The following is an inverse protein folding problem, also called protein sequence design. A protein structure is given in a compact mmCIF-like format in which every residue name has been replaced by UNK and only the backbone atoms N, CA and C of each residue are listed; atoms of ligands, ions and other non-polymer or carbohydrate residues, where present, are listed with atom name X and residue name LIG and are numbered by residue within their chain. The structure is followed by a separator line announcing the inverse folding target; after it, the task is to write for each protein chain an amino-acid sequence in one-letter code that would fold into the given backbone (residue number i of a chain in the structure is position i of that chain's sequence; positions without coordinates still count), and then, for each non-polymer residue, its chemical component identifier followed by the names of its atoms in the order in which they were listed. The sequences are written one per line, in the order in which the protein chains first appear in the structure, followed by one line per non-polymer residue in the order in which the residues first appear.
data_IF_009087541362
#
_entry.id   IF_009087541362
#
_cell.length_a   1.000
_cell.length_b   1.000
_cell.length_c   1.000
_cell.angle_alpha   90.00
_cell.angle_beta   90.00
_cell.angle_gamma   90.00
#
_symmetry.space_group_name_H-M   'P 1'
#
loop_
_entity.id
_entity.type
_entity.pdbx_description
1 polymer ?
#
# COMPACT_ATOMS: atom_id res chain seq x y z
N UNK A 1 -17.33 27.65 21.59
CA UNK A 1 -17.79 27.69 19.95
C UNK A 1 -17.82 26.36 18.70
N UNK A 2 -19.02 26.10 18.61
CA UNK A 2 -19.37 25.18 17.49
C UNK A 2 -17.87 24.74 16.34
N UNK A 3 -17.23 23.44 16.23
CA UNK A 3 -15.90 23.33 15.37
C UNK A 3 -16.45 24.44 14.09
N UNK A 4 -15.69 24.67 13.12
CA UNK A 4 -15.74 25.27 11.73
C UNK A 4 -15.44 23.75 10.79
N UNK A 5 -15.88 23.90 9.52
CA UNK A 5 -16.03 23.02 8.49
C UNK A 5 -14.62 21.97 8.52
N UNK A 6 -13.56 22.71 8.60
CA UNK A 6 -12.06 22.16 8.05
C UNK A 6 -11.84 21.77 10.03
N UNK A 7 -12.08 21.93 11.07
CA UNK A 7 -12.32 21.48 11.90
C UNK A 7 -12.58 20.06 12.21
N UNK A 8 -13.93 19.67 11.65
CA UNK A 8 -14.50 18.45 11.87
C UNK A 8 -13.99 17.28 10.89
N UNK A 9 -13.94 18.37 9.78
CA UNK A 9 -13.12 17.32 8.54
C UNK A 9 -11.35 16.35 8.99
N UNK A 10 -11.01 17.60 9.47
CA UNK A 10 -9.43 17.30 10.08
C UNK A 10 -10.00 16.11 11.63
N UNK A 11 -10.78 16.11 12.50
CA UNK A 11 -11.17 15.18 13.06
C UNK A 11 -11.27 14.03 12.83
N UNK A 12 -12.57 13.96 11.78
CA UNK A 12 -12.72 12.74 10.92
C UNK A 12 -11.37 11.74 10.11
N UNK A 13 -10.88 12.93 9.57
CA UNK A 13 -9.36 12.09 8.87
C UNK A 13 -8.33 11.80 10.01
N UNK A 14 -8.28 12.34 11.11
CA UNK A 14 -7.59 11.76 12.10
C UNK A 14 -7.66 10.51 12.53
N UNK A 15 -9.25 10.27 12.98
CA UNK A 15 -10.00 8.58 13.09
C UNK A 15 -9.52 8.09 12.38
N UNK A 16 -9.45 8.38 10.92
CA UNK A 16 -9.66 7.66 9.66
C UNK A 16 -7.57 6.78 9.48
N UNK A 17 -6.57 7.97 9.87
CA UNK A 17 -5.41 7.19 10.03
C UNK A 17 -5.29 6.75 11.05
N UNK A 18 -5.76 6.97 12.39
CA UNK A 18 -5.79 5.96 13.62
C UNK A 18 -6.10 4.61 13.18
N UNK A 19 -7.33 4.48 12.10
CA UNK A 19 -7.92 3.38 12.16
C UNK A 19 -7.09 2.68 11.51
N UNK A 20 -6.70 2.78 10.42
CA UNK A 20 -5.13 2.27 9.37
C UNK A 20 -4.15 2.20 10.46
N UNK A 21 -3.62 2.93 10.77
CA UNK A 21 -2.44 3.00 11.71
C UNK A 21 -2.52 1.23 13.00
N UNK A 22 -3.78 1.68 13.39
CA UNK A 22 -3.88 0.03 13.86
C UNK A 22 -3.81 -1.02 13.00
N UNK A 23 -4.63 -0.86 12.08
CA UNK A 23 -4.48 -2.06 10.84
C UNK A 23 -3.54 -2.47 10.16
N UNK A 24 -2.67 -1.38 10.11
CA UNK A 24 -1.55 -2.02 9.27
C UNK A 24 0.16 -1.29 9.91
N UNK A 25 0.32 -0.93 10.72
CA UNK A 25 1.36 -0.83 11.85
C UNK A 25 1.91 0.52 10.73
N UNK A 26 3.16 0.59 11.43
CA UNK A 26 4.05 1.13 10.76
C UNK A 26 4.46 0.99 9.55
N UNK A 27 3.15 0.49 8.14
CA UNK A 27 3.72 0.46 7.03
C UNK A 27 4.37 1.59 6.36
N UNK A 28 4.07 2.34 6.54
CA UNK A 28 4.79 3.90 5.39
C UNK A 28 6.61 3.02 5.99
N UNK A 29 7.26 3.29 7.18
CA UNK A 29 8.68 2.99 7.69
C UNK A 29 8.80 1.72 7.01
N UNK A 30 8.31 0.52 6.87
CA UNK A 30 8.69 -0.87 6.82
C UNK A 30 8.78 -1.35 5.79
N UNK A 31 7.37 -0.25 4.53
CA UNK A 31 7.65 -0.13 2.93
C UNK A 31 9.20 0.67 2.81
N UNK A 32 9.25 1.66 3.61
CA UNK A 32 10.80 2.58 2.81
C UNK A 32 11.73 1.71 3.07
N UNK A 33 11.90 0.90 4.02
CA UNK A 33 12.84 0.03 4.27
C UNK A 33 13.22 -0.84 3.35
N UNK A 34 12.08 -1.97 3.06
CA UNK A 34 12.10 -2.26 2.02
C UNK A 34 12.41 -1.93 0.40
N UNK A 35 12.21 -0.96 0.19
CA UNK A 35 12.33 -0.50 -0.93
C UNK A 35 13.91 0.06 -1.27
N UNK A 36 14.16 0.79 -0.29
CA UNK A 36 15.57 1.16 0.18
C UNK A 36 16.95 -0.26 -0.51
N UNK A 37 16.05 -0.86 0.01
CA UNK A 37 17.14 -2.66 -0.57
C UNK A 37 16.70 -3.08 -1.75
N UNK A 38 15.73 -3.14 -2.29
CA UNK A 38 15.14 -3.04 -3.56
C UNK A 38 15.94 -1.71 -4.57
N UNK A 39 15.70 -0.64 -4.24
CA UNK A 39 16.11 0.55 -5.65
C UNK A 39 17.27 1.06 -4.18
N UNK A 40 18.23 0.98 -4.00
CA UNK A 40 19.17 1.60 -3.38
C UNK A 40 19.35 3.07 -3.76
N UNK A 41 19.37 3.52 -5.44
CA UNK A 41 20.02 4.12 -6.02
C UNK A 41 18.63 4.92 -6.97
N UNK A 42 17.42 4.84 -6.42
CA UNK A 42 16.04 5.34 -6.78
C UNK A 42 15.16 4.55 -7.84
N UNK A 43 14.83 4.43 -8.36
CA UNK A 43 13.93 4.15 -9.29
C UNK A 43 13.50 4.71 -10.90
N UNK A 44 13.96 4.31 -11.90
CA UNK A 44 14.17 4.86 -13.19
C UNK A 44 12.39 4.73 -13.73
N UNK A 45 12.03 5.53 -14.95
CA UNK A 45 10.56 5.86 -15.34
C UNK A 45 9.84 4.51 -15.52
N UNK A 46 10.75 3.89 -16.24
CA UNK A 46 10.46 2.06 -17.07
C UNK A 46 10.14 1.59 -15.83
N UNK A 47 10.19 1.25 -14.56
CA UNK A 47 10.28 0.30 -13.67
C UNK A 47 9.06 0.88 -12.81
N UNK A 48 8.90 2.17 -12.90
CA UNK A 48 7.69 2.83 -12.00
C UNK A 48 6.51 1.61 -12.05
N UNK A 49 5.83 0.94 -12.97
CA UNK A 49 4.74 -0.15 -13.25
C UNK A 49 4.97 -1.47 -12.10
N UNK A 50 6.34 -1.78 -11.86
CA UNK A 50 6.62 -2.81 -11.41
C UNK A 50 7.07 -2.12 -9.74
N UNK A 51 7.19 -1.15 -9.58
CA UNK A 51 7.24 -0.70 -8.57
C UNK A 51 6.28 -0.31 -7.84
N UNK A 52 5.45 -0.10 -8.13
CA UNK A 52 4.04 0.24 -7.93
C UNK A 52 3.42 -1.01 -7.42
N UNK A 53 3.67 -2.04 -8.32
CA UNK A 53 2.99 -3.17 -8.09
C UNK A 53 3.78 -4.17 -6.73
N UNK A 54 5.14 -4.00 -6.35
CA UNK A 54 5.46 -3.97 -5.41
C UNK A 54 5.45 -3.29 -4.13
N UNK A 55 5.18 -1.92 -4.28
CA UNK A 55 4.96 -1.37 -2.80
C UNK A 55 3.80 -1.51 -2.65
N UNK A 56 2.29 -1.63 -3.49
CA UNK A 56 1.17 -2.29 -2.99
C UNK A 56 1.03 -3.67 -2.20
N UNK A 57 1.87 -4.66 -2.88
CA UNK A 57 2.02 -5.92 -2.53
C UNK A 57 2.60 -5.94 -1.01
N UNK A 58 4.14 -5.20 -0.58
CA UNK A 58 4.43 -4.41 0.94
C UNK A 58 3.04 -4.05 1.63
N UNK A 59 2.52 -3.10 1.19
CA UNK A 59 1.32 -2.67 2.04
C UNK A 59 0.65 -3.64 2.89
N UNK A 60 -0.19 -4.03 1.87
CA UNK A 60 -0.71 -5.70 2.04
C UNK A 60 0.06 -6.82 3.25
N UNK A 61 1.56 -6.91 2.76
CA UNK A 61 2.01 -7.67 3.67
C UNK A 61 1.70 -6.72 4.84
N UNK A 62 2.07 -5.79 5.30
CA UNK A 62 2.02 -5.57 6.34
C UNK A 62 0.88 -5.40 7.18
N UNK A 63 -0.21 -5.43 6.16
CA UNK A 63 -1.91 -5.58 7.09
C UNK A 63 -1.67 -7.56 7.76
N UNK A 64 -1.14 -8.18 6.47
CA UNK A 64 -1.54 -9.50 7.25
C UNK A 64 -0.51 -9.81 8.34
N UNK A 65 0.53 -8.96 8.33
CA UNK A 65 1.51 -9.42 9.41
C UNK A 65 1.21 -9.17 11.19
N UNK A 66 0.55 -7.69 10.63
CA UNK A 66 -0.44 -7.45 11.68
C UNK A 66 -2.00 -7.67 12.71
N UNK A 67 -2.41 -9.04 11.37
CA UNK A 67 -3.07 -9.97 11.79
C UNK A 67 -4.80 -9.35 11.26
N UNK A 68 -4.67 -8.26 10.90
CA UNK A 68 -6.24 -7.64 10.61
C UNK A 68 -6.19 -7.56 8.91
N UNK A 69 -6.78 -8.74 8.56
CA UNK A 69 -7.17 -9.90 7.29
C UNK A 69 -8.39 -9.16 6.85
N UNK A 70 -9.50 -8.51 7.63
CA UNK A 70 -11.04 -8.27 7.18
C UNK A 70 -11.01 -6.70 7.40
N UNK A 71 -10.16 -5.81 7.45
CA UNK A 71 -9.86 -4.58 7.44
C UNK A 71 -10.89 -3.77 6.20
N UNK A 72 -11.65 -2.86 6.01
CA UNK A 72 -12.40 -2.63 5.10
C UNK A 72 -13.04 -3.34 4.20
N UNK A 73 -13.20 -4.41 4.59
CA UNK A 73 -13.98 -5.62 3.80
C UNK A 73 -13.15 -5.93 2.47
N UNK A 74 -11.62 -6.15 2.53
CA UNK A 74 -11.19 -6.71 1.12
C UNK A 74 -9.75 -7.80 1.43
N UNK A 75 -9.69 -8.72 0.76
CA UNK A 75 -8.90 -9.63 1.05
C UNK A 75 -7.80 -9.23 0.67
N UNK A 76 -6.42 -9.35 1.67
CA UNK A 76 -5.22 -8.78 1.52
C UNK A 76 -4.52 -9.89 0.18
N UNK A 77 -5.03 -10.76 0.81
CA UNK A 77 -4.01 -11.81 -0.46
C UNK A 77 -4.61 -12.04 -1.65
N UNK A 78 -6.29 -11.47 -1.81
CA UNK A 78 -6.73 -11.58 -3.29
C UNK A 78 -6.14 -10.44 -4.00
N UNK A 79 -6.05 -9.55 -3.18
CA UNK A 79 -5.33 -8.22 -3.34
C UNK A 79 -3.74 -8.33 -3.72
N UNK A 80 -2.76 -9.55 -3.11
CA UNK A 80 -1.76 -9.31 -3.79
C UNK A 80 -1.90 -10.57 -5.00
N UNK A 81 -2.44 -11.57 -5.17
CA UNK A 81 -2.65 -12.33 -6.42
C UNK A 81 -3.02 -11.13 -7.64
N UNK A 82 -4.12 -10.22 -7.39
CA UNK A 82 -4.52 -9.42 -8.63
C UNK A 82 -3.03 -8.78 -9.02
N UNK A 83 -2.21 -8.04 -7.84
CA UNK A 83 -1.06 -7.59 -8.33
C UNK A 83 -0.39 -8.06 -9.10
N UNK A 84 -0.16 -9.61 -8.50
CA UNK A 84 0.99 -10.48 -9.85
C UNK A 84 0.40 -10.46 -11.04
N UNK A 85 -1.05 -11.31 -10.92
CA UNK A 85 -2.14 -11.02 -12.34
C UNK A 85 -1.36 -10.08 -13.22
N UNK A 86 -1.44 -8.60 -12.84
CA UNK A 86 -1.42 -7.73 -13.68
C UNK A 86 -0.09 -7.81 -13.59
N UNK A 87 1.10 -7.80 -12.75
CA UNK A 87 2.47 -7.59 -13.12
C UNK A 87 2.81 -8.82 -14.59
N UNK A 88 2.58 -9.92 -14.51
CA UNK A 88 2.31 -11.04 -15.20
C UNK A 88 1.92 -10.37 -16.62
N UNK A 89 0.65 -10.37 -16.69
CA UNK A 89 0.21 -9.46 -17.74
C UNK A 89 0.92 -8.41 -18.93
N UNK A 90 1.95 -7.71 -17.73
CA UNK A 90 2.95 -6.83 -18.45
C UNK A 90 4.23 -6.92 -18.86
N UNK A 91 4.75 -8.32 -18.14
CA UNK A 91 6.15 -8.46 -18.60
C UNK A 91 6.04 -9.33 -19.62
N UNK A 92 4.65 -10.06 -19.63
CA UNK A 92 4.45 -11.11 -21.07
C UNK A 92 3.95 -10.34 -22.16
N UNK A 93 4.38 -8.84 -22.22
CA UNK A 93 4.33 -8.03 -23.68
C UNK A 93 5.17 -8.05 -24.13
N UNK A 94 6.19 -9.35 -24.31
CA UNK A 94 7.55 -9.06 -25.63
C UNK A 94 6.79 -9.86 -26.82
N UNK A 95 6.63 -9.00 -27.83
CA UNK A 95 6.49 -10.16 -29.07
C UNK A 95 5.28 -10.44 -29.70
N UNK A 96 4.19 -9.77 -30.00
CA UNK A 96 3.53 -9.87 -31.22
C UNK A 96 3.40 -9.08 -32.61
#
# INVERSE_FOLDING_TARGET
MEPGKYEKAGKELGRLVDEKQAAYGDAITAVEQMMLVLYPDGVKPEQYRDMLLLVRTMDKQCRIAKGDKTAFGESPWLDIAGYGLLGAGHGNKQEK
#
